data_IF_411177471179
#
_entry.id   IF_411177471179
#
_cell.length_a   1.000
_cell.length_b   1.000
_cell.length_c   1.000
_cell.angle_alpha   90.00
_cell.angle_beta   90.00
_cell.angle_gamma   90.00
#
_symmetry.space_group_name_H-M   'P 1'
#
loop_
_entity.id
_entity.type
_entity.pdbx_description
1 polymer ?
#
# COMPACT_ATOMS: atom_id res chain seq x y z
N UNK A 1 11.68 -4.17 23.78
CA UNK A 1 10.71 -3.05 23.02
C UNK A 1 10.20 -4.19 21.61
N UNK A 2 8.58 -3.53 21.61
CA UNK A 2 8.25 -4.56 20.00
C UNK A 2 8.20 -3.06 19.27
N UNK A 3 8.09 -3.70 17.99
CA UNK A 3 8.01 -2.47 17.09
C UNK A 3 7.45 -2.90 16.00
N UNK A 4 6.00 -2.57 15.11
CA UNK A 4 5.32 -2.64 14.08
C UNK A 4 5.62 -2.04 13.11
N UNK A 5 6.30 -2.92 12.10
CA UNK A 5 6.61 -1.66 10.72
C UNK A 5 5.17 -2.26 9.92
N UNK A 6 5.13 -0.99 9.39
CA UNK A 6 3.45 -0.72 8.86
C UNK A 6 3.70 -0.49 7.56
N UNK A 7 4.92 -0.43 6.97
CA UNK A 7 5.52 -0.49 5.29
C UNK A 7 6.54 -0.63 4.91
N UNK A 8 6.57 -2.38 4.42
CA UNK A 8 8.04 -3.19 4.12
C UNK A 8 7.75 -3.57 2.61
N UNK A 9 8.65 -3.25 1.83
CA UNK A 9 8.83 -3.59 -0.06
C UNK A 9 9.41 -4.85 0.20
N UNK A 10 8.72 -6.07 0.72
CA UNK A 10 10.04 -7.50 0.96
C UNK A 10 10.27 -8.08 0.02
N UNK A 11 9.23 -8.08 -1.25
CA UNK A 11 9.33 -9.02 -2.54
C UNK A 11 10.02 -7.85 -3.24
N UNK A 12 10.21 -6.49 -3.43
CA UNK A 12 10.67 -5.75 -4.57
C UNK A 12 12.25 -5.61 -4.20
N UNK A 13 12.48 -6.13 -3.11
CA UNK A 13 13.84 -5.77 -2.45
C UNK A 13 14.85 -6.80 -2.52
N UNK A 14 14.01 -7.86 -2.31
CA UNK A 14 14.53 -9.76 -2.81
C UNK A 14 13.95 -10.04 -3.02
N UNK A 15 13.93 -10.91 -4.46
CA UNK A 15 12.89 -12.30 -5.27
C UNK A 15 12.58 -13.29 -4.59
N UNK A 16 14.43 -13.75 -4.13
CA UNK A 16 14.37 -14.96 -3.43
C UNK A 16 13.62 -15.00 -2.75
N UNK A 17 12.44 -16.38 -2.39
CA UNK A 17 12.02 -16.86 -0.84
C UNK A 17 12.44 -16.56 -0.23
N UNK A 18 13.64 -17.19 -0.03
CA UNK A 18 14.58 -17.74 1.08
C UNK A 18 14.91 -16.47 1.69
N UNK A 19 15.85 -15.54 0.61
CA UNK A 19 15.65 -14.26 1.22
C UNK A 19 14.74 -12.81 2.07
N UNK A 20 13.61 -13.25 1.25
CA UNK A 20 12.39 -12.75 2.15
C UNK A 20 12.04 -13.37 3.35
N UNK A 21 12.26 -14.66 3.87
CA UNK A 21 12.48 -15.40 4.89
C UNK A 21 13.06 -15.02 5.85
N UNK A 22 14.80 -14.80 5.47
CA UNK A 22 16.00 -14.09 5.76
C UNK A 22 15.91 -12.61 6.64
N UNK A 23 15.93 -11.92 5.80
CA UNK A 23 15.08 -10.67 6.52
C UNK A 23 14.28 -10.43 7.50
N UNK A 24 13.00 -11.29 7.28
CA UNK A 24 12.10 -11.33 8.35
C UNK A 24 12.56 -11.65 9.59
N UNK A 25 13.46 -12.89 9.48
CA UNK A 25 14.07 -13.15 10.83
C UNK A 25 15.13 -12.29 11.21
N UNK A 26 15.50 -11.49 10.71
CA UNK A 26 16.87 -10.54 11.24
C UNK A 26 15.65 -9.64 11.60
N UNK A 27 14.81 -8.87 10.79
CA UNK A 27 14.05 -7.98 11.31
C UNK A 27 13.24 -8.37 12.82
N UNK A 28 12.61 -9.16 13.04
CA UNK A 28 11.70 -10.33 14.08
C UNK A 28 13.00 -10.20 15.77
N UNK A 29 14.65 -10.68 15.16
CA UNK A 29 15.18 -10.78 15.86
C UNK A 29 15.67 -9.00 16.43
N UNK A 30 15.47 -8.11 15.91
CA UNK A 30 15.71 -6.57 16.03
C UNK A 30 14.48 -6.27 16.67
N UNK A 31 13.64 -7.20 16.90
CA UNK A 31 12.29 -6.63 17.84
C UNK A 31 11.43 -6.06 16.88
N UNK A 32 11.11 -6.42 15.48
CA UNK A 32 10.78 -6.16 14.88
C UNK A 32 9.04 -7.46 14.81
N UNK A 33 8.10 -7.38 15.45
CA UNK A 33 7.33 -8.56 15.42
C UNK A 33 6.24 -8.50 14.51
N UNK A 34 6.07 -7.31 14.03
CA UNK A 34 4.30 -7.24 12.99
C UNK A 34 5.10 -6.36 11.93
N UNK A 35 5.09 -7.07 10.43
CA UNK A 35 5.05 -6.43 9.32
C UNK A 35 4.00 -6.48 8.58
N UNK A 36 3.65 -5.28 7.46
CA UNK A 36 2.86 -5.06 6.28
C UNK A 36 3.85 -5.13 5.49
N UNK A 37 3.59 -6.05 4.49
CA UNK A 37 4.15 -6.20 3.09
C UNK A 37 3.37 -5.25 2.22
N UNK A 38 4.01 -4.72 1.15
CA UNK A 38 3.55 -3.59 0.44
C UNK A 38 4.19 -4.02 -0.65
N UNK A 39 3.51 -3.81 -1.80
CA UNK A 39 3.69 -4.31 -3.54
C UNK A 39 3.20 -3.00 -4.28
N UNK A 40 3.60 -2.86 -4.86
CA UNK A 40 3.53 -1.81 -6.41
C UNK A 40 2.53 -2.34 -7.53
N UNK A 41 2.37 -3.19 -7.31
CA UNK A 41 1.39 -3.73 -8.42
C UNK A 41 0.55 -5.29 -8.01
N UNK A 42 -0.16 -5.53 -8.40
CA UNK A 42 -1.13 -6.83 -8.43
C UNK A 42 -0.28 -8.53 -9.17
N UNK A 43 0.57 -7.71 -9.90
CA UNK A 43 1.74 -8.71 -9.92
C UNK A 43 2.57 -9.38 -8.98
N UNK A 44 3.34 -7.95 -8.47
CA UNK A 44 4.37 -8.26 -7.33
C UNK A 44 3.49 -8.97 -6.23
N UNK A 45 2.03 -8.71 -5.90
CA UNK A 45 1.41 -9.46 -4.82
C UNK A 45 0.91 -10.39 -5.06
N UNK A 46 0.36 -11.29 -6.17
CA UNK A 46 0.57 -12.69 -6.92
C UNK A 46 1.52 -13.13 -6.28
N UNK A 47 3.08 -12.69 -6.97
CA UNK A 47 4.37 -13.30 -6.57
C UNK A 47 4.47 -13.45 -5.09
N UNK A 48 4.81 -12.72 -4.21
CA UNK A 48 4.51 -12.28 -2.87
C UNK A 48 4.13 -12.80 -1.95
N UNK A 49 2.68 -12.77 -2.03
CA UNK A 49 1.87 -13.00 -0.86
C UNK A 49 1.95 -14.55 -0.74
N UNK A 50 1.89 -15.78 -1.81
CA UNK A 50 2.10 -17.16 -1.17
C UNK A 50 3.77 -17.42 -0.46
N UNK A 51 4.12 -16.53 -0.50
CA UNK A 51 6.07 -17.10 -0.11
C UNK A 51 5.52 -16.71 1.54
N UNK A 52 4.75 -15.47 1.91
CA UNK A 52 4.69 -14.69 3.54
C UNK A 52 3.23 -14.95 3.86
N UNK A 53 2.59 -15.39 3.66
CA UNK A 53 1.07 -15.12 4.08
C UNK A 53 1.12 -16.28 5.29
N UNK A 54 1.66 -17.38 5.30
CA UNK A 54 1.75 -17.95 6.33
C UNK A 54 3.04 -17.95 7.61
N UNK A 55 3.87 -16.90 7.50
CA UNK A 55 4.30 -16.49 8.37
C UNK A 55 4.11 -16.03 9.29
N UNK A 56 3.74 -16.00 10.54
CA UNK A 56 3.27 -15.28 11.83
C UNK A 56 3.64 -13.73 12.34
N UNK A 57 2.63 -13.00 12.43
CA UNK A 57 2.75 -11.59 12.06
C UNK A 57 3.59 -10.64 11.14
N UNK A 58 3.58 -11.71 9.86
CA UNK A 58 2.97 -10.72 8.42
C UNK A 58 1.65 -10.70 8.56
N UNK A 59 1.13 -9.70 7.65
CA UNK A 59 0.29 -8.81 7.42
C UNK A 59 0.74 -8.25 5.59
N UNK A 60 -0.37 -8.39 4.92
CA UNK A 60 -0.38 -7.55 3.72
C UNK A 60 -1.19 -6.13 2.82
N UNK A 61 -1.06 -5.78 2.05
CA UNK A 61 -1.79 -4.45 1.69
C UNK A 61 -1.91 -4.83 0.52
N UNK A 62 -2.84 -5.19 -0.84
CA UNK A 62 -3.39 -5.03 -1.82
C UNK A 62 -3.73 -3.85 -2.67
N UNK A 63 -3.10 -3.58 -3.51
CA UNK A 63 -3.49 -2.01 -4.13
C UNK A 63 -1.90 -2.03 -5.44
N UNK A 64 -2.51 -0.99 -6.41
CA UNK A 64 -2.12 -0.24 -7.63
C UNK A 64 -1.61 0.95 -7.40
N UNK A 65 -0.03 0.99 -7.20
CA UNK A 65 0.97 1.96 -6.99
C UNK A 65 0.59 3.56 -8.14
N UNK A 66 1.11 4.37 -8.33
CA UNK A 66 1.07 5.19 -8.61
C UNK A 66 1.61 5.05 -10.13
N UNK A 67 2.79 4.17 -9.56
CA UNK A 67 3.69 3.83 -10.80
C UNK A 67 3.13 3.09 -11.89
N UNK A 68 2.06 2.46 -11.57
CA UNK A 68 1.54 1.42 -12.26
C UNK A 68 0.34 2.10 -13.29
N UNK A 69 0.16 2.96 -13.51
CA UNK A 69 -0.99 3.68 -13.91
C UNK A 69 -1.35 3.68 -15.08
N UNK A 70 -0.18 3.74 -15.80
CA UNK A 70 -0.38 3.20 -17.48
C UNK A 70 -0.94 2.28 -17.46
N UNK A 71 -0.27 0.67 -16.79
CA UNK A 71 -0.68 -0.53 -16.90
C UNK A 71 -0.96 -1.01 -15.73
N UNK A 72 -2.39 -1.03 -14.98
CA UNK A 72 -2.81 -1.20 -13.85
C UNK A 72 -3.56 -3.06 -13.73
N UNK A 73 -3.18 -3.09 -14.68
CA UNK A 73 -4.05 -4.84 -14.96
C UNK A 73 -5.36 -4.39 -15.77
N UNK A 74 -5.65 -5.91 -16.51
CA UNK A 74 -7.27 -5.72 -16.60
C UNK A 74 -7.87 -6.35 -15.24
N UNK A 75 -8.96 -5.54 -15.57
CA UNK A 75 -9.80 -5.84 -14.08
C UNK A 75 -9.25 -5.66 -12.80
N UNK A 76 -8.04 -4.37 -12.80
CA UNK A 76 -7.88 -4.53 -11.61
C UNK A 76 -8.08 -4.18 -10.42
N UNK A 77 -9.17 -3.46 -10.16
CA UNK A 77 -10.20 -3.38 -9.11
C UNK A 77 -11.21 -4.58 -8.81
N UNK A 78 -11.41 -5.42 -9.80
CA UNK A 78 -12.20 -6.48 -9.34
C UNK A 78 -11.02 -7.85 -8.44
N UNK A 79 -9.61 -7.29 -9.27
CA UNK A 79 -8.21 -8.44 -8.27
C UNK A 79 -8.15 -7.87 -7.10
N UNK A 80 -8.13 -6.27 -7.43
CA UNK A 80 -8.08 -5.93 -5.43
C UNK A 80 -9.00 -6.94 -4.96
N UNK A 81 -10.19 -6.11 -5.04
CA UNK A 81 -11.59 -6.55 -4.30
C UNK A 81 -11.67 -8.36 -3.88
N UNK A 82 -10.70 -9.34 -4.92
CA UNK A 82 -10.79 -10.04 -4.60
C UNK A 82 -10.34 -10.73 -3.54
N UNK A 83 -9.00 -9.84 -3.39
CA UNK A 83 -7.77 -10.07 -2.73
C UNK A 83 -7.96 -9.73 -1.46
N UNK A 84 -8.81 -8.45 -1.12
CA UNK A 84 -9.10 -8.27 0.47
C UNK A 84 -9.91 -9.40 0.93
N UNK A 85 -10.17 -10.69 1.36
CA UNK A 85 -10.66 -11.35 1.54
C UNK A 85 -9.67 -12.76 1.79
N UNK A 86 -8.53 -12.23 1.10
CA UNK A 86 -7.41 -13.47 1.03
C UNK A 86 -7.20 -13.19 3.04
N UNK A 87 -6.41 -14.47 3.70
CA UNK A 87 -5.80 -14.08 4.94
C UNK A 87 -4.56 -13.06 5.17
N UNK A 88 -4.91 -12.65 6.38
CA UNK A 88 -3.93 -11.38 6.34
C UNK A 88 -3.79 -10.34 5.97
N UNK A 89 -4.42 -10.11 4.33
CA UNK A 89 -4.84 -8.75 4.07
C UNK A 89 -5.73 -7.97 5.07
N UNK A 90 -4.80 -7.04 5.28
CA UNK A 90 -5.23 -5.82 5.96
C UNK A 90 -5.43 -4.46 5.60
N UNK A 91 -5.21 -3.88 4.47
CA UNK A 91 -5.46 -2.46 4.09
C UNK A 91 -5.53 -2.76 2.59
N UNK A 92 -6.08 -1.19 1.75
CA UNK A 92 -5.76 -1.13 0.42
C UNK A 92 -4.29 -0.40 0.41
N UNK A 93 -3.52 -0.88 -0.66
CA UNK A 93 -2.61 0.00 -0.85
C UNK A 93 -0.87 -0.99 -1.52
N UNK A 94 -0.27 -0.32 -2.04
CA UNK A 94 0.13 1.25 -1.64
C UNK A 94 -1.31 1.88 -3.17
N UNK A 95 -1.30 2.73 -2.57
CA UNK A 95 -1.73 3.89 -3.88
C UNK A 95 -2.11 5.15 -3.05
N UNK A 96 -1.92 6.04 -4.21
CA UNK A 96 -1.70 7.55 -3.96
C UNK A 96 -1.70 8.72 -5.22
N UNK A 97 -0.46 9.27 -4.82
CA UNK A 97 -0.06 10.37 -6.12
C UNK A 97 1.30 10.32 -5.94
N UNK A 98 2.22 10.33 -7.17
CA UNK A 98 3.42 10.83 -7.50
C UNK A 98 3.71 11.86 -8.43
N UNK A 99 3.83 12.93 -8.49
CA UNK A 99 4.05 14.13 -9.21
C UNK A 99 5.90 14.52 -9.51
N UNK A 100 6.50 13.72 -8.42
CA UNK A 100 8.02 13.76 -8.67
C UNK A 100 8.04 12.96 -10.04
N UNK A 101 7.24 11.63 -10.42
CA UNK A 101 8.09 10.83 -11.17
C UNK A 101 7.34 11.07 -12.30
N UNK A 102 5.80 11.52 -12.31
CA UNK A 102 5.40 11.53 -13.67
C UNK A 102 4.89 10.64 -14.21
N UNK A 103 4.20 9.48 -13.21
CA UNK A 103 4.23 8.03 -14.09
C UNK A 103 2.67 8.75 -14.76
N UNK A 104 2.28 8.71 -15.67
CA UNK A 104 1.19 9.00 -16.80
C UNK A 104 0.79 10.09 -16.29
N UNK A 105 -0.44 10.78 -16.22
CA UNK A 105 -0.70 11.75 -15.95
C UNK A 105 -1.87 11.95 -14.74
N UNK A 106 -1.87 12.93 -14.61
CA UNK A 106 -2.36 13.77 -12.97
C UNK A 106 -3.72 12.88 -13.16
N UNK A 107 -4.83 13.14 -13.97
CA UNK A 107 -5.98 12.34 -14.10
C UNK A 107 -6.46 11.12 -13.68
N UNK A 108 -5.39 10.50 -14.34
CA UNK A 108 -5.39 8.97 -14.22
C UNK A 108 -4.62 8.28 -13.29
N UNK A 109 -3.53 9.13 -12.43
CA UNK A 109 -3.51 9.02 -11.21
C UNK A 109 -4.39 9.39 -10.39
N UNK A 110 -5.13 10.18 -10.49
CA UNK A 110 -6.26 11.01 -9.14
C UNK A 110 -7.60 9.74 -9.45
N UNK A 111 -7.97 9.56 -10.28
CA UNK A 111 -9.01 8.69 -10.83
C UNK A 111 -8.48 6.94 -9.91
N UNK A 112 -7.34 6.49 -10.48
CA UNK A 112 -6.86 5.18 -9.64
C UNK A 112 -6.56 5.20 -8.60
N UNK A 113 -6.49 6.70 -7.65
CA UNK A 113 -6.56 6.87 -6.40
C UNK A 113 -7.89 6.70 -5.82
N UNK A 114 -8.90 7.22 -6.16
CA UNK A 114 -10.23 7.58 -5.80
C UNK A 114 -10.92 6.17 -5.82
N UNK A 115 -10.58 5.54 -6.94
CA UNK A 115 -11.19 4.02 -7.06
C UNK A 115 -10.70 3.44 -5.99
N UNK A 116 -9.63 3.09 -5.82
CA UNK A 116 -9.29 2.30 -4.66
C UNK A 116 -9.27 3.29 -3.45
N UNK A 117 -9.86 3.76 -3.19
CA UNK A 117 -10.63 4.67 -1.42
C UNK A 117 -11.89 4.30 -1.35
N UNK A 118 -12.33 4.31 -2.89
CA UNK A 118 -14.10 3.50 -2.39
C UNK A 118 -14.26 2.10 -2.38
N UNK A 119 -13.01 1.41 -2.66
CA UNK A 119 -12.65 -0.23 -2.15
C UNK A 119 -12.44 -0.32 -0.96
N UNK A 120 -11.74 -0.01 -0.31
CA UNK A 120 -10.73 0.92 1.07
C UNK A 120 -12.81 0.94 1.66
N UNK A 121 -12.90 2.13 1.61
CA UNK A 121 -14.30 2.38 2.14
C UNK A 121 -15.31 1.03 2.23
N UNK A 122 -15.60 0.49 1.06
CA UNK A 122 -16.61 -0.68 0.58
C UNK A 122 -16.61 -1.94 1.58
N UNK A 123 -15.14 -2.41 1.99
CA UNK A 123 -14.69 -3.05 2.63
C UNK A 123 -14.57 -3.19 4.11
N UNK A 124 -14.33 -1.66 4.24
CA UNK A 124 -14.19 -1.08 5.90
C UNK A 124 -13.16 -0.93 6.40
N UNK A 125 -11.84 -1.15 5.43
CA UNK A 125 -10.34 -1.26 5.42
C UNK A 125 -9.50 0.00 5.44
N UNK A 126 -8.85 0.22 6.17
CA UNK A 126 -7.05 1.42 5.96
C UNK A 126 -6.71 1.01 4.99
N UNK A 127 -6.35 2.42 3.84
CA UNK A 127 -5.41 2.61 2.89
C UNK A 127 -4.24 3.21 3.58
N UNK A 128 -3.23 2.70 2.96
CA UNK A 128 -1.83 3.00 2.42
C UNK A 128 -1.69 3.98 1.46
N UNK A 129 -1.13 4.85 2.24
CA UNK A 129 -1.19 5.91 0.73
C UNK A 129 0.61 6.25 0.53
N UNK A 130 0.99 6.56 -0.91
CA UNK A 130 2.04 7.07 -1.25
C UNK A 130 1.72 8.50 -1.54
N UNK A 131 2.40 9.69 -1.24
CA UNK A 131 2.73 10.56 -1.65
C UNK A 131 3.63 11.43 -1.87
N UNK A 132 4.03 11.96 -3.01
CA UNK A 132 5.33 12.65 -3.67
C UNK A 132 4.67 13.56 -4.27
N UNK A 133 5.31 14.88 -3.94
CA UNK A 133 4.59 16.02 -4.24
C UNK A 133 3.47 16.24 -4.94
N UNK A 134 2.63 15.66 -4.13
CA UNK A 134 1.11 15.74 -4.36
C UNK A 134 0.44 15.95 -3.25
N UNK A 135 0.94 16.69 -1.98
CA UNK A 135 -0.05 17.02 -0.80
C UNK A 135 -0.89 17.35 -0.66
N UNK A 136 -1.16 18.40 -1.59
CA UNK A 136 -2.32 19.30 -1.90
C UNK A 136 -3.62 18.47 -2.62
N UNK A 137 -3.37 17.54 -3.79
CA UNK A 137 -4.24 17.22 -4.78
C UNK A 137 -5.10 15.93 -3.32
N UNK A 138 -3.51 15.47 -2.48
CA UNK A 138 -4.25 13.96 -1.85
C UNK A 138 -5.17 14.53 -0.55
N UNK A 139 -4.88 15.58 0.19
CA UNK A 139 -5.31 16.59 1.65
C UNK A 139 -6.79 16.77 0.68
N UNK A 140 -7.16 17.38 -0.33
CA UNK A 140 -8.17 17.41 -0.94
C UNK A 140 -9.29 16.60 -1.47
N UNK A 141 -8.88 15.52 -1.81
CA UNK A 141 -9.43 14.27 -1.88
C UNK A 141 -9.62 13.20 -1.04
N UNK A 142 -8.97 13.34 0.08
CA UNK A 142 -9.31 12.59 1.25
C UNK A 142 -10.06 13.49 2.41
N UNK A 143 -10.03 14.69 2.61
CA UNK A 143 -11.25 15.54 3.11
C UNK A 143 -12.25 15.16 2.67
N UNK A 144 -12.78 14.35 1.54
CA UNK A 144 -14.00 14.37 1.34
C UNK A 144 -14.32 12.36 1.11
N UNK A 145 -13.38 12.16 0.89
CA UNK A 145 -13.10 10.70 0.72
C UNK A 145 -12.22 9.18 1.42
N UNK A 146 -12.34 10.07 2.73
CA UNK A 146 -10.66 9.21 4.00
C UNK A 146 -12.28 7.68 4.21
N UNK A 147 -11.59 6.88 3.76
CA UNK A 147 -11.75 5.74 4.80
C UNK A 147 -12.20 5.60 5.98
N UNK A 148 -13.33 5.25 6.79
CA UNK A 148 -14.07 4.88 8.02
C UNK A 148 -12.70 4.88 9.13
N UNK A 149 -12.36 3.03 8.26
CA UNK A 149 -11.02 2.48 9.22
C UNK A 149 -9.57 3.22 9.05
N UNK A 150 -9.81 4.73 8.45
CA UNK A 150 -8.38 5.55 8.02
C UNK A 150 -7.86 5.33 7.15
N UNK A 151 -6.32 5.74 6.89
CA UNK A 151 -5.19 6.06 6.13
C UNK A 151 -3.82 6.29 7.02
N UNK A 152 -2.92 5.65 6.35
CA UNK A 152 -1.58 5.57 6.91
C UNK A 152 -0.89 6.81 5.41
N UNK A 153 -0.19 7.96 5.42
CA UNK A 153 0.65 8.54 4.48
C UNK A 153 2.06 7.60 4.86
N UNK A 154 2.54 7.11 4.31
CA UNK A 154 3.43 6.68 4.33
C UNK A 154 4.85 7.34 3.93
N UNK A 155 6.01 7.91 4.86
CA UNK A 155 7.07 9.03 4.06
C UNK A 155 6.88 10.27 4.35
N UNK A 156 6.04 10.60 5.24
CA UNK A 156 5.06 11.67 4.80
C UNK A 156 6.01 13.44 4.90
N UNK A 157 6.46 13.80 3.79
CA UNK A 157 7.60 14.78 3.22
C UNK A 157 6.94 16.55 3.09
N UNK A 158 5.35 16.60 3.49
CA UNK A 158 4.60 17.78 3.20
C UNK A 158 4.98 18.50 4.59
N UNK A 159 4.38 19.49 4.63
CA UNK A 159 5.01 20.80 5.91
C UNK A 159 3.79 20.58 6.57
N UNK A 160 3.88 20.80 7.67
CA UNK A 160 3.08 20.43 9.12
C UNK A 160 1.48 21.04 8.77
N UNK A 161 1.29 22.44 7.95
CA UNK A 161 0.05 22.65 7.36
C UNK A 161 -1.09 21.70 7.34
N UNK A 162 -0.30 20.49 6.54
CA UNK A 162 -1.73 19.66 6.07
C UNK A 162 -1.65 18.61 7.27
N UNK A 163 -0.83 18.37 8.30
CA UNK A 163 -0.94 18.20 9.32
C UNK A 163 -2.25 17.47 10.80
N UNK A 164 -2.61 19.29 10.50
CA UNK A 164 -3.03 19.60 11.58
C UNK A 164 -5.26 19.85 11.64
N UNK A 165 -5.33 19.23 10.08
CA UNK A 165 -6.52 19.36 9.30
C UNK A 165 -6.97 18.40 8.97
#
# INVERSE_FOLDING_TARGET
MQFFDTHAHIGLIYDDPIEQLRVIQQARAAGVTRIVSINNSLHDFKKVYPNLKNIPGMYHAVGVAPSEVTNPGTDYLKTIEDSLSLPNVVAVGETGLDYYKQFGDKNSQIELFIQQLELAQKHNLPVIIHNREAGKDIYDILTQRIPDSGAILHCYSENAEYKKK
#
